data_IF_951187737472
#
_entry.id   IF_951187737472
#
_cell.length_a   1.000
_cell.length_b   1.000
_cell.length_c   1.000
_cell.angle_alpha   90.00
_cell.angle_beta   90.00
_cell.angle_gamma   90.00
#
_symmetry.space_group_name_H-M   'P 1'
#
loop_
_entity.id
_entity.type
_entity.pdbx_description
1 polymer ?
#
# COMPACT_ATOMS: atom_id res chain seq x y z
N UNK A 1 -0.34 -7.66 -13.48
CA UNK A 1 0.12 -8.44 -12.32
C UNK A 1 1.71 -7.84 -13.00
N UNK A 2 3.18 -8.31 -14.11
CA UNK A 2 4.07 -7.78 -14.35
C UNK A 2 4.37 -6.23 -14.00
N UNK A 3 3.63 -5.45 -15.08
CA UNK A 3 3.58 -4.05 -14.76
C UNK A 3 3.33 -3.48 -13.40
N UNK A 4 1.92 -4.07 -12.57
CA UNK A 4 1.43 -3.67 -11.03
C UNK A 4 2.96 -4.09 -10.32
N UNK A 5 3.71 -5.08 -10.61
CA UNK A 5 5.00 -5.22 -9.68
C UNK A 5 6.18 -4.60 -9.50
N UNK A 6 5.57 -3.43 -10.79
CA UNK A 6 6.98 -2.31 -10.93
C UNK A 6 6.74 -1.26 -10.39
N UNK A 7 4.82 -0.54 -10.32
CA UNK A 7 4.02 0.78 -10.46
C UNK A 7 3.88 0.88 -9.01
N UNK A 8 2.94 -0.76 -8.26
CA UNK A 8 2.31 -0.15 -7.22
C UNK A 8 3.67 -0.22 -5.79
N UNK A 9 4.50 -0.72 -6.15
CA UNK A 9 5.70 -0.56 -5.06
C UNK A 9 6.19 0.68 -4.79
N UNK A 10 6.26 1.17 -6.29
CA UNK A 10 6.69 2.93 -6.57
C UNK A 10 6.05 3.71 -6.56
N UNK A 11 4.73 2.96 -6.09
CA UNK A 11 3.85 4.29 -5.75
C UNK A 11 3.52 4.02 -3.77
N UNK A 12 3.59 2.83 -3.25
CA UNK A 12 3.86 2.78 -1.78
C UNK A 12 5.50 3.61 -1.31
N UNK A 13 6.03 3.72 -2.57
CA UNK A 13 7.72 4.41 -2.14
C UNK A 13 7.36 6.05 -1.58
N UNK A 14 6.21 6.59 -2.50
CA UNK A 14 6.04 7.61 -2.26
C UNK A 14 5.45 8.29 -1.41
N UNK A 15 5.10 7.10 -0.54
CA UNK A 15 4.64 7.50 1.15
C UNK A 15 5.74 7.64 2.12
N UNK A 16 6.79 6.43 2.18
CA UNK A 16 8.11 6.87 2.33
C UNK A 16 8.36 8.20 2.48
N UNK A 17 8.50 8.62 0.93
CA UNK A 17 9.18 10.18 0.53
C UNK A 17 8.50 11.02 1.18
N UNK A 18 7.68 11.13 1.33
CA UNK A 18 7.16 11.95 1.56
C UNK A 18 6.98 12.26 3.27
N UNK A 19 7.29 11.24 3.75
CA UNK A 19 6.75 11.14 5.34
C UNK A 19 8.40 11.20 6.04
N UNK A 20 9.23 10.65 5.04
CA UNK A 20 10.29 10.85 5.36
C UNK A 20 11.47 12.57 6.26
N UNK A 21 11.14 13.15 6.30
CA UNK A 21 11.54 14.69 6.94
C UNK A 21 10.63 14.41 8.40
N UNK A 22 9.76 13.74 8.73
CA UNK A 22 9.13 13.43 9.89
C UNK A 22 9.34 12.41 10.40
N UNK A 23 10.54 11.86 10.26
CA UNK A 23 10.73 10.11 11.30
C UNK A 23 10.75 9.08 10.12
N UNK A 24 10.47 9.41 8.64
CA UNK A 24 9.78 8.27 8.18
C UNK A 24 11.40 6.81 7.73
N UNK A 25 10.85 5.99 7.99
CA UNK A 25 12.16 5.08 8.19
C UNK A 25 12.61 4.48 7.19
N UNK A 26 13.59 3.16 6.88
CA UNK A 26 14.09 2.16 5.97
C UNK A 26 12.78 0.92 5.99
N UNK A 27 12.28 0.95 7.58
CA UNK A 27 11.43 0.25 7.75
C UNK A 27 10.00 0.13 7.02
N UNK A 28 9.85 1.32 7.68
CA UNK A 28 8.77 2.13 6.96
C UNK A 28 8.56 1.94 5.23
N UNK A 29 9.52 2.21 4.63
CA UNK A 29 9.40 1.55 2.98
C UNK A 29 9.55 0.60 2.76
N UNK A 30 10.45 -0.94 3.18
CA UNK A 30 10.26 -1.67 2.95
C UNK A 30 8.97 -2.12 3.62
N UNK A 31 8.46 -1.96 4.97
CA UNK A 31 6.70 -2.51 5.38
C UNK A 31 5.76 -2.21 4.03
N UNK A 32 6.07 -1.02 3.54
CA UNK A 32 5.24 -1.05 2.23
C UNK A 32 5.24 -1.33 0.78
N UNK A 33 6.35 -1.67 0.61
CA UNK A 33 7.25 -2.37 -0.45
C UNK A 33 6.48 -3.67 -0.39
N UNK A 34 6.90 -4.45 0.54
CA UNK A 34 6.64 -5.90 0.77
C UNK A 34 5.06 -6.19 1.21
N UNK A 35 4.42 -4.88 2.15
CA UNK A 35 2.83 -5.28 1.40
C UNK A 35 2.36 -5.17 0.20
N UNK A 36 2.50 -4.51 -0.66
CA UNK A 36 2.47 -4.37 -1.90
C UNK A 36 2.91 -5.31 -2.98
N UNK A 37 4.16 -6.09 -2.99
CA UNK A 37 4.22 -7.43 -3.44
C UNK A 37 3.69 -8.13 -2.91
N UNK A 38 3.44 -8.62 -1.63
CA UNK A 38 2.81 -9.53 -1.32
C UNK A 38 0.77 -9.64 -1.91
N UNK A 39 0.63 -8.54 -1.74
CA UNK A 39 -0.44 -8.45 -2.25
C UNK A 39 -0.53 -8.95 -3.68
N UNK A 40 0.08 -8.17 -4.74
CA UNK A 40 0.38 -8.58 -5.81
C UNK A 40 0.49 -9.98 -6.32
N UNK A 41 1.43 -10.46 -5.36
CA UNK A 41 1.74 -12.02 -6.08
C UNK A 41 0.81 -12.74 -5.63
N UNK A 42 0.39 -13.00 -4.62
CA UNK A 42 -1.09 -13.86 -3.94
C UNK A 42 -2.58 -13.70 -4.59
N UNK A 43 -2.58 -12.25 -5.55
CA UNK A 43 -3.33 -12.02 -6.01
C UNK A 43 -3.17 -13.08 -7.58
N UNK A 44 -2.34 -12.68 -7.98
CA UNK A 44 -1.69 -13.06 -9.19
C UNK A 44 -1.61 -14.90 -9.07
N UNK A 45 -1.29 -15.88 -7.99
CA UNK A 45 -1.51 -17.07 -7.83
C UNK A 45 -2.77 -17.51 -8.06
N UNK A 46 -3.44 -16.06 -7.08
CA UNK A 46 -5.36 -16.74 -7.26
C UNK A 46 -5.60 -16.80 -8.58
N UNK A 47 -5.52 -15.64 -9.26
CA UNK A 47 -5.92 -16.01 -10.93
C UNK A 47 -5.42 -16.85 -11.60
N UNK A 48 -3.47 -16.79 -11.52
CA UNK A 48 -3.02 -18.32 -12.69
C UNK A 48 -3.78 -19.25 -12.06
N UNK A 49 -4.40 -19.73 -11.32
CA UNK A 49 -4.87 -21.16 -11.14
C UNK A 49 -3.74 -22.04 -10.09
N UNK A 50 -3.00 -21.18 -9.54
CA UNK A 50 -1.71 -21.99 -8.88
C UNK A 50 -2.24 -22.57 -7.29
N UNK A 51 -3.53 -22.60 -6.99
CA UNK A 51 -4.23 -22.98 -5.91
C UNK A 51 -5.69 -22.39 -5.61
N UNK A 52 -6.23 -22.34 -4.54
CA UNK A 52 -7.07 -21.98 -3.85
C UNK A 52 -7.85 -20.52 -4.55
N UNK A 53 -8.92 -19.97 -5.46
CA UNK A 53 -8.79 -18.87 -5.72
C UNK A 53 -9.19 -17.67 -4.39
N UNK A 54 -9.77 -18.22 -4.19
CA UNK A 54 -10.83 -17.89 -2.82
C UNK A 54 -9.98 -17.54 -1.70
N UNK A 55 -8.95 -18.41 -1.12
CA UNK A 55 -7.96 -18.39 -0.51
C UNK A 55 -6.78 -16.99 -0.76
N UNK A 56 -6.55 -17.35 -2.08
CA UNK A 56 -5.53 -16.48 -2.42
C UNK A 56 -5.84 -15.14 -2.48
N UNK A 57 -7.11 -14.87 -3.26
CA UNK A 57 -7.75 -13.60 -2.76
C UNK A 57 -8.26 -13.32 -1.82
N UNK A 58 -8.43 -13.67 -1.18
CA UNK A 58 -8.04 -13.17 0.58
C UNK A 58 -6.56 -12.91 1.18
N UNK A 59 -6.16 -13.37 0.83
CA UNK A 59 -4.45 -13.33 1.34
C UNK A 59 -4.56 -11.34 0.47
N UNK A 60 -4.14 -11.73 -0.27
CA UNK A 60 -4.36 -10.47 -0.99
C UNK A 60 -5.02 -9.25 -0.48
N UNK A 61 -6.10 -9.13 -0.83
CA UNK A 61 -7.03 -8.36 0.29
C UNK A 61 -6.70 -7.88 1.33
N UNK A 62 -6.48 -8.80 1.92
CA UNK A 62 -5.86 -8.41 3.48
C UNK A 62 -4.43 -7.65 3.87
N UNK A 63 -3.63 -8.08 2.19
CA UNK A 63 -2.34 -7.18 2.18
C UNK A 63 -2.74 -5.84 1.79
N UNK A 64 -3.85 -5.78 1.25
CA UNK A 64 -4.22 -4.43 0.54
C UNK A 64 -4.78 -3.56 1.53
N UNK A 65 -5.72 -4.22 2.28
CA UNK A 65 -6.55 -3.52 3.51
C UNK A 65 -5.17 -3.05 4.38
N UNK A 66 -4.14 -4.03 4.82
CA UNK A 66 -2.81 -3.74 5.45
C UNK A 66 -2.13 -2.37 5.20
N UNK A 67 -1.99 -2.14 3.55
CA UNK A 67 -1.58 -0.86 3.27
C UNK A 67 -2.40 0.07 3.05
N UNK A 68 -3.90 0.24 3.02
CA UNK A 68 -4.69 1.55 3.33
C UNK A 68 -4.76 1.62 5.06
N UNK A 69 -4.74 0.66 5.74
CA UNK A 69 -4.85 1.23 7.48
C UNK A 69 -3.25 1.72 7.70
N UNK A 70 -2.06 1.43 6.98
CA UNK A 70 -0.79 2.29 7.03
C UNK A 70 -1.38 4.08 6.62
N UNK A 71 -1.92 4.13 5.50
CA UNK A 71 -2.05 5.29 5.03
C UNK A 71 -3.20 6.17 5.38
N UNK A 72 -4.20 5.15 6.30
CA UNK A 72 -5.31 6.17 7.22
C UNK A 72 -5.18 6.13 8.47
N UNK A 73 -4.21 5.47 9.12
CA UNK A 73 -4.43 5.05 10.61
C UNK A 73 -3.08 4.37 11.24
N UNK A 74 -2.11 4.28 10.65
CA UNK A 74 -1.01 3.67 11.06
C UNK A 74 0.17 4.54 11.19
N UNK A 75 1.58 4.04 10.40
CA UNK A 75 2.47 5.16 10.45
C UNK A 75 2.92 6.28 10.05
N UNK A 76 2.29 5.49 8.38
CA UNK A 76 2.05 6.68 7.35
C UNK A 76 0.92 8.01 8.11
N UNK A 77 0.02 7.69 8.20
CA UNK A 77 -0.31 8.39 8.56
C UNK A 77 0.05 8.88 9.83
N UNK A 78 0.52 9.05 10.91
CA UNK A 78 1.29 9.48 11.87
C UNK A 78 1.94 10.23 11.56
N UNK A 79 2.74 10.20 10.84
CA UNK A 79 4.01 10.97 9.93
C UNK A 79 3.74 12.18 9.06
N UNK A 80 2.71 11.67 8.42
CA UNK A 80 1.94 12.51 7.26
C UNK A 80 1.85 13.99 8.32
N UNK A 81 0.75 13.68 9.94
CA UNK A 81 -0.17 14.50 10.07
C UNK A 81 1.42 15.48 11.13
N UNK A 82 2.14 14.51 11.61
CA UNK A 82 3.01 15.76 12.05
C UNK A 82 4.27 15.86 11.20
N UNK A 83 4.09 16.30 9.87
CA UNK A 83 4.82 16.88 8.75
C UNK A 83 4.21 18.28 8.44
N UNK A 84 3.12 18.21 8.86
CA UNK A 84 2.38 19.53 8.19
C UNK A 84 1.04 19.18 7.74
N UNK A 85 0.77 20.23 7.10
CA UNK A 85 -0.97 20.60 6.86
C UNK A 85 -1.07 19.72 5.33
N UNK A 86 0.49 20.29 4.56
CA UNK A 86 0.73 20.09 3.36
C UNK A 86 0.88 18.62 2.93
N UNK A 87 1.36 18.45 3.64
CA UNK A 87 2.11 16.51 3.53
C UNK A 87 0.71 15.17 3.91
N UNK A 88 0.06 16.40 5.14
CA UNK A 88 -1.32 15.68 5.46
C UNK A 88 -2.30 15.53 4.63
N UNK A 89 -2.37 16.19 3.98
CA UNK A 89 -3.20 16.70 2.92
C UNK A 89 -2.93 16.02 1.56
N UNK A 90 -1.91 16.07 1.06
CA UNK A 90 -1.35 14.57 0.11
C UNK A 90 -1.87 13.70 0.35
N UNK A 91 -1.25 12.79 1.51
CA UNK A 91 -1.36 11.81 1.87
C UNK A 91 -3.11 11.26 2.30
N UNK A 92 -3.77 12.14 2.94
CA UNK A 92 -5.37 12.13 2.70
C UNK A 92 -5.57 11.75 0.97
N UNK A 93 -5.32 12.76 0.31
CA UNK A 93 -5.58 12.46 -1.15
C UNK A 93 -5.14 10.77 -1.52
N UNK A 94 -3.86 10.52 -1.62
CA UNK A 94 -3.58 9.45 -1.91
C UNK A 94 -3.76 7.88 -1.32
N UNK A 95 -4.24 8.25 0.19
CA UNK A 95 -5.44 7.75 1.20
C UNK A 95 -6.48 7.22 0.15
N UNK A 96 -7.46 8.21 -0.19
CA UNK A 96 -8.10 7.55 -0.85
C UNK A 96 -8.29 7.31 -2.43
N UNK A 97 -7.17 7.48 -3.08
CA UNK A 97 -7.13 6.51 -4.32
C UNK A 97 -6.48 5.48 -3.92
N UNK A 98 -6.01 5.22 -2.84
CA UNK A 98 -5.40 3.66 -2.49
C UNK A 98 -6.86 3.17 -1.67
N UNK A 99 -7.82 3.30 -1.27
CA UNK A 99 -8.91 2.87 -0.69
C UNK A 99 -9.92 2.49 -1.76
N UNK A 100 -10.32 3.84 -2.64
CA UNK A 100 -11.34 3.77 -3.29
C UNK A 100 -10.81 3.58 -4.72
N UNK A 101 -9.79 4.29 -5.17
CA UNK A 101 -9.43 3.90 -6.69
C UNK A 101 -9.20 2.45 -6.69
N UNK A 102 -8.24 1.78 -5.88
CA UNK A 102 -7.41 0.42 -5.89
C UNK A 102 -8.86 -0.38 -5.95
N UNK A 103 -10.16 -0.27 -5.08
CA UNK A 103 -11.01 -1.27 -4.91
C UNK A 103 -11.29 -1.44 -5.80
N UNK A 104 -11.46 -0.98 -6.93
CA UNK A 104 -11.60 -1.72 -8.53
C UNK A 104 -10.93 -3.00 -9.01
N UNK A 105 -9.54 -3.16 -8.38
CA UNK A 105 -8.68 -4.14 -9.09
C UNK A 105 -8.59 -5.41 -8.01
N UNK A 106 -9.55 -5.90 -6.74
CA UNK A 106 -9.88 -6.72 -6.15
C UNK A 106 -10.11 -7.91 -6.54
#
# INVERSE_FOLDING_TARGET
YIDWLLTVPLMCVEFYLITKKSGGTTGLLWKMILASVVMLVTGYWGEAGLGNATIWGTISAIAYFYIVYEVWMGDVKKLATSAGSAVADANSALGWFVLVGWAIYP
#
